data_IF_050443772265
#
_entry.id   IF_050443772265
#
_cell.length_a   1.000
_cell.length_b   1.000
_cell.length_c   1.000
_cell.angle_alpha   90.00
_cell.angle_beta   90.00
_cell.angle_gamma   90.00
#
_symmetry.space_group_name_H-M   'P 1'
#
loop_
_entity.id
_entity.type
_entity.pdbx_description
1 polymer ?
#
# COMPACT_ATOMS: atom_id res chain seq x y z
N UNK A 1 20.12 -0.47 6.83
CA UNK A 1 19.56 -0.52 5.37
C UNK A 1 18.52 -1.70 4.83
N UNK A 2 17.98 -1.47 3.89
CA UNK A 2 17.12 -2.69 3.06
C UNK A 2 17.87 -3.97 2.53
N UNK A 3 18.95 -3.55 2.76
CA UNK A 3 19.83 -4.90 2.20
C UNK A 3 20.19 -5.47 3.18
N UNK A 4 20.40 -5.55 4.40
CA UNK A 4 20.55 -5.71 5.39
C UNK A 4 19.36 -6.44 5.95
N UNK A 5 18.53 -5.71 5.78
CA UNK A 5 16.91 -6.81 6.03
C UNK A 5 16.55 -8.10 5.25
N UNK A 6 16.92 -7.89 4.17
CA UNK A 6 17.11 -8.84 2.64
C UNK A 6 18.26 -9.94 3.19
N UNK A 7 19.09 -9.63 3.81
CA UNK A 7 20.08 -10.77 3.48
C UNK A 7 20.26 -11.27 5.22
N UNK A 8 19.36 -10.54 6.52
CA UNK A 8 18.95 -11.09 7.60
C UNK A 8 17.66 -12.23 6.87
N UNK A 9 16.68 -12.11 6.49
CA UNK A 9 15.67 -12.98 5.71
C UNK A 9 16.48 -13.72 5.54
N UNK A 10 16.57 -14.11 4.12
CA UNK A 10 17.93 -14.79 3.83
C UNK A 10 18.59 -15.69 4.99
N UNK A 11 19.50 -15.34 5.73
CA UNK A 11 19.65 -16.15 6.46
C UNK A 11 18.97 -16.56 7.36
N UNK A 12 17.84 -15.95 8.08
CA UNK A 12 17.19 -16.89 9.00
C UNK A 12 16.02 -18.33 7.60
N UNK A 13 15.88 -17.93 6.98
CA UNK A 13 15.18 -19.09 5.51
C UNK A 13 15.96 -20.28 5.22
N UNK A 14 17.47 -20.05 5.54
CA UNK A 14 18.55 -20.94 5.77
C UNK A 14 18.33 -21.44 6.60
N UNK A 15 18.87 -20.82 7.68
CA UNK A 15 18.44 -21.85 9.13
C UNK A 15 17.22 -22.60 9.44
N UNK A 16 16.18 -22.46 8.78
CA UNK A 16 14.92 -23.23 9.13
C UNK A 16 14.88 -23.70 8.27
N UNK A 17 15.40 -23.95 6.91
CA UNK A 17 15.84 -25.35 6.15
C UNK A 17 16.65 -26.08 6.15
N UNK A 18 17.68 -25.47 7.13
CA UNK A 18 18.73 -26.05 8.08
C UNK A 18 18.39 -27.19 9.13
N UNK A 19 17.25 -26.82 10.02
CA UNK A 19 17.42 -27.36 11.18
C UNK A 19 16.64 -28.70 11.20
N UNK A 20 17.59 -29.72 11.24
CA UNK A 20 17.77 -30.96 11.45
C UNK A 20 16.83 -31.53 12.89
N UNK A 21 16.68 -30.90 13.64
CA UNK A 21 15.68 -30.83 14.63
C UNK A 21 13.97 -31.44 14.65
N UNK A 22 13.58 -30.59 13.35
CA UNK A 22 12.09 -31.02 12.75
C UNK A 22 12.25 -32.57 12.31
N UNK A 23 13.48 -33.18 12.22
CA UNK A 23 13.35 -35.09 11.69
C UNK A 23 13.14 -34.95 10.61
N UNK A 24 13.25 -33.98 9.41
CA UNK A 24 11.99 -34.52 8.14
C UNK A 24 10.46 -34.65 8.25
N UNK A 25 10.08 -34.36 9.71
CA UNK A 25 8.31 -34.03 9.52
C UNK A 25 8.42 -32.20 8.95
N UNK A 26 7.68 -32.15 8.13
CA UNK A 26 6.92 -31.14 7.25
C UNK A 26 5.70 -31.50 8.08
N UNK A 27 5.55 -30.80 9.81
CA UNK A 27 4.35 -30.25 9.83
C UNK A 27 4.75 -28.45 10.09
N UNK A 28 3.69 -27.77 10.00
CA UNK A 28 3.50 -26.26 10.10
C UNK A 28 2.89 -26.39 10.97
N UNK A 29 2.89 -25.39 12.01
CA UNK A 29 2.21 -24.93 13.22
C UNK A 29 2.09 -23.54 13.05
N UNK A 30 0.60 -23.54 13.11
CA UNK A 30 -0.43 -22.18 12.61
C UNK A 30 -0.70 -21.45 14.39
N UNK A 31 -0.04 -20.18 14.38
CA UNK A 31 -0.70 -19.39 15.83
C UNK A 31 -1.58 -18.07 15.20
N UNK A 32 -2.05 -18.25 13.75
CA UNK A 32 -3.09 -17.29 13.57
C UNK A 32 -4.00 -17.25 12.71
N UNK A 33 -4.80 -17.09 12.31
CA UNK A 33 -5.36 -16.77 11.10
C UNK A 33 -5.52 -15.40 9.83
N UNK A 34 -5.36 -15.08 9.00
CA UNK A 34 -5.37 -16.77 8.19
C UNK A 34 -4.70 -17.68 7.94
N UNK A 35 -4.58 -18.83 7.58
CA UNK A 35 -3.25 -19.58 7.25
C UNK A 35 -3.03 -19.60 6.30
N UNK A 36 -3.82 -19.58 4.89
CA UNK A 36 -3.80 -19.71 3.35
C UNK A 36 -4.74 -18.21 2.79
N UNK A 37 -4.03 -17.87 2.02
CA UNK A 37 -4.77 -16.92 1.41
C UNK A 37 -4.59 -17.72 -0.69
N UNK A 38 -5.99 -17.52 -0.72
CA UNK A 38 -6.33 -18.63 -2.30
C UNK A 38 -5.74 -19.81 -2.02
N UNK A 39 -4.45 -19.82 -3.20
CA UNK A 39 -3.59 -21.07 -2.85
C UNK A 39 -2.62 -21.09 -2.42
N UNK A 40 -2.39 -19.93 -1.69
CA UNK A 40 -0.93 -19.76 -1.28
C UNK A 40 -0.81 -19.64 0.18
N UNK A 41 -0.01 -20.31 0.82
CA UNK A 41 -0.01 -20.86 2.59
C UNK A 41 0.84 -19.54 3.01
N UNK A 42 0.12 -18.61 3.78
CA UNK A 42 0.64 -17.26 4.68
C UNK A 42 2.20 -17.81 5.79
N UNK A 43 3.02 -17.56 5.45
CA UNK A 43 3.99 -17.27 6.28
C UNK A 43 4.52 -16.35 7.14
N UNK A 44 6.04 -16.17 7.50
CA UNK A 44 5.96 -14.66 8.61
C UNK A 44 6.67 -13.72 7.55
N UNK A 45 6.56 -14.12 6.73
CA UNK A 45 7.40 -12.87 5.24
C UNK A 45 6.50 -11.89 4.80
N UNK A 46 6.43 -10.64 4.82
CA UNK A 46 5.76 -9.46 4.20
C UNK A 46 6.18 -8.71 3.24
N UNK A 47 5.50 -8.71 2.00
CA UNK A 47 6.40 -7.84 0.83
C UNK A 47 6.52 -6.47 0.96
N UNK A 48 7.21 -6.36 1.16
CA UNK A 48 7.64 -4.23 1.21
C UNK A 48 7.99 -3.74 0.07
N UNK A 49 7.77 -2.52 -0.26
CA UNK A 49 8.35 -2.03 -0.68
C UNK A 49 8.99 -1.37 -0.40
N UNK A 50 10.88 -1.12 -1.09
CA UNK A 50 11.95 -0.19 -1.05
C UNK A 50 12.14 0.86 -1.88
N UNK A 51 12.67 1.43 -1.06
CA UNK A 51 12.26 3.37 -1.88
C UNK A 51 14.15 3.34 -1.98
N UNK A 52 14.86 3.12 -3.40
CA UNK A 52 16.32 3.87 -3.49
C UNK A 52 16.23 4.56 -4.20
N UNK A 53 17.56 5.57 -4.17
CA UNK A 53 18.01 6.64 -4.66
C UNK A 53 18.57 6.55 -6.13
N UNK A 54 17.59 7.08 -6.73
CA UNK A 54 18.25 6.92 -8.59
C UNK A 54 18.97 8.44 -8.78
N UNK A 55 20.21 8.46 -8.92
CA UNK A 55 20.49 10.02 -9.69
C UNK A 55 21.16 9.33 -11.16
N UNK A 56 21.29 10.91 -11.88
CA UNK A 56 22.00 10.55 -13.01
C UNK A 56 22.97 10.27 -13.03
N UNK A 57 23.33 9.08 -13.73
CA UNK A 57 24.99 8.59 -14.09
C UNK A 57 25.16 8.50 -15.56
N UNK A 58 25.99 9.29 -15.99
CA UNK A 58 26.14 9.40 -17.71
C UNK A 58 27.27 8.25 -17.84
N UNK A 59 27.97 7.47 -16.62
CA UNK A 59 28.78 6.05 -16.72
C UNK A 59 27.72 4.65 -16.87
N UNK A 60 26.43 4.85 -16.65
CA UNK A 60 25.62 3.37 -16.63
C UNK A 60 25.01 3.83 -17.81
N UNK A 61 25.18 2.37 -18.31
CA UNK A 61 24.48 2.30 -19.64
C UNK A 61 22.97 2.78 -20.17
N UNK A 62 22.20 2.76 -18.56
CA UNK A 62 20.97 3.12 -18.62
C UNK A 62 21.00 5.03 -18.29
N UNK A 63 21.89 5.58 -18.41
CA UNK A 63 21.67 6.93 -18.15
C UNK A 63 21.46 7.32 -16.27
N UNK A 64 21.35 6.10 -15.52
CA UNK A 64 20.80 5.99 -14.24
C UNK A 64 22.04 5.13 -13.29
N UNK A 65 22.10 6.07 -11.85
CA UNK A 65 22.89 4.86 -10.52
C UNK A 65 22.10 4.60 -10.17
N UNK A 66 21.58 3.63 -9.27
CA UNK A 66 21.33 3.74 -7.50
C UNK A 66 21.88 2.94 -6.94
N UNK A 67 21.37 3.64 -5.71
CA UNK A 67 22.76 3.38 -4.44
C UNK A 67 22.14 2.36 -3.50
N UNK A 68 21.55 1.48 -4.02
CA UNK A 68 21.24 0.33 -3.66
C UNK A 68 21.81 -0.41 -1.97
N UNK A 69 22.95 0.10 -2.10
CA UNK A 69 23.29 -0.51 -0.30
C UNK A 69 22.24 0.73 0.50
N UNK A 70 21.72 1.71 0.25
CA UNK A 70 20.99 2.76 0.91
C UNK A 70 19.48 2.94 0.81
N UNK A 71 19.08 1.42 0.19
CA UNK A 71 17.27 1.14 0.40
C UNK A 71 16.83 1.36 1.55
N UNK A 72 16.01 2.10 1.72
CA UNK A 72 14.70 2.07 2.77
C UNK A 72 13.73 1.32 2.52
N UNK A 73 13.35 0.31 3.68
CA UNK A 73 12.02 -0.37 3.75
C UNK A 73 11.34 0.83 4.57
N UNK A 74 10.26 1.71 4.20
CA UNK A 74 9.77 2.34 5.16
C UNK A 74 8.43 1.22 6.23
N UNK A 75 8.27 0.33 5.48
CA UNK A 75 7.02 -1.05 6.57
C UNK A 75 8.38 -1.19 7.46
N UNK A 76 9.39 -0.96 7.61
CA UNK A 76 10.29 -1.84 8.44
C UNK A 76 9.77 -2.36 9.91
N UNK A 77 9.79 -3.41 10.06
CA UNK A 77 9.08 -3.96 11.34
C UNK A 77 7.73 -3.79 11.73
N UNK A 78 6.83 -3.44 10.54
CA UNK A 78 5.67 -3.13 10.72
C UNK A 78 4.97 -4.70 9.69
N UNK A 79 3.88 -5.31 10.72
CA UNK A 79 3.67 -6.59 10.43
C UNK A 79 2.35 -6.46 9.04
N UNK A 80 2.99 -5.73 8.40
CA UNK A 80 1.68 -5.29 6.96
C UNK A 80 2.50 -5.73 5.56
N UNK A 81 1.48 -6.10 4.20
CA UNK A 81 2.23 -6.09 3.15
C UNK A 81 1.39 -5.18 2.37
N UNK A 82 2.55 -4.91 1.64
CA UNK A 82 2.43 -3.86 0.44
C UNK A 82 3.10 -3.96 -0.40
N UNK A 83 2.83 -4.90 -1.80
CA UNK A 83 1.27 -5.00 -2.07
C UNK A 83 0.55 -5.98 -1.57
N UNK A 84 -0.94 -5.70 -1.11
CA UNK A 84 -1.86 -6.21 -0.53
C UNK A 84 -1.58 -8.32 -1.47
N UNK A 85 -1.97 -8.94 -0.50
CA UNK A 85 -2.22 -9.70 -1.08
C UNK A 85 -3.27 -10.55 -1.85
N UNK A 86 -3.25 -11.47 -2.42
CA UNK A 86 -4.45 -12.42 -3.71
C UNK A 86 -4.47 -11.10 -5.03
N UNK A 87 -4.86 -9.84 -5.12
CA UNK A 87 -5.13 -8.64 -6.14
C UNK A 87 -3.76 -7.40 -5.92
N UNK A 88 -3.25 -7.47 -5.32
CA UNK A 88 -2.72 -5.99 -4.93
C UNK A 88 -1.16 -5.96 -5.83
N UNK A 89 -0.92 -4.66 -6.65
CA UNK A 89 0.14 -4.95 -7.18
C UNK A 89 0.87 -3.06 -6.91
N UNK A 90 1.25 -2.25 -7.70
CA UNK A 90 1.73 -1.43 -8.24
C UNK A 90 0.71 0.06 -7.78
N UNK A 91 -0.22 -0.50 -7.64
CA UNK A 91 -1.41 0.85 -7.41
C UNK A 91 -1.67 0.30 -5.94
N UNK A 92 -1.24 0.23 -5.08
CA UNK A 92 -0.98 -0.44 -3.26
C UNK A 92 -0.29 1.21 -3.14
N UNK A 93 0.64 1.99 -3.57
CA UNK A 93 1.53 2.84 -3.41
C UNK A 93 1.53 4.02 -4.33
N UNK A 94 2.02 5.18 -4.18
CA UNK A 94 1.91 6.34 -5.29
C UNK A 94 3.42 6.74 -4.20
N UNK A 95 4.08 7.92 -5.11
CA UNK A 95 5.15 8.61 -4.93
C UNK A 95 5.03 9.64 -5.15
N UNK A 96 5.07 10.86 -4.90
CA UNK A 96 4.55 12.80 -4.97
C UNK A 96 6.32 13.14 -5.62
N UNK A 97 5.64 13.90 -6.56
CA UNK A 97 7.65 14.69 -7.03
C UNK A 97 8.21 15.20 -5.53
N UNK A 98 7.50 15.51 -4.61
CA UNK A 98 7.75 16.26 -3.19
C UNK A 98 9.02 15.04 -2.38
N UNK A 99 8.79 13.74 -2.83
CA UNK A 99 9.08 12.56 -2.24
C UNK A 99 8.35 12.01 -1.18
N UNK A 100 7.24 12.29 -0.88
CA UNK A 100 5.98 11.81 -0.25
C UNK A 100 5.25 10.74 -0.51
N UNK A 101 5.37 9.52 0.23
CA UNK A 101 4.59 8.82 -0.05
C UNK A 101 3.31 8.43 0.33
N UNK A 102 2.51 7.05 -0.19
CA UNK A 102 1.19 7.04 0.40
C UNK A 102 1.21 5.45 -0.29
N UNK A 103 0.64 4.81 0.97
CA UNK A 103 0.31 3.14 0.62
C UNK A 103 -1.09 3.25 1.16
N UNK A 104 -1.43 2.16 0.27
CA UNK A 104 -2.55 1.08 0.97
C UNK A 104 -2.02 -0.01 1.75
N UNK A 105 -2.57 -0.32 3.00
CA UNK A 105 -2.04 -1.21 3.19
C UNK A 105 -3.71 -1.81 4.70
N UNK A 106 -2.70 -2.73 4.90
CA UNK A 106 -3.59 -3.38 5.88
C UNK A 106 -3.05 -2.88 7.51
N UNK A 107 -3.98 -2.62 8.50
CA UNK A 107 -3.50 -2.12 10.01
C UNK A 107 -1.90 -3.02 10.28
N UNK A 108 -1.56 -2.94 11.47
CA UNK A 108 -0.49 -4.05 11.74
C UNK A 108 -1.38 -5.15 11.93
N UNK A 109 -0.77 -6.41 12.00
CA UNK A 109 -1.50 -7.52 12.00
C UNK A 109 -1.41 -7.89 13.81
N UNK A 110 -2.76 -8.01 13.67
CA UNK A 110 -3.39 -8.17 15.10
C UNK A 110 -4.22 -10.07 14.95
N UNK A 111 -4.40 -9.87 16.14
CA UNK A 111 -5.41 -11.33 16.00
C UNK A 111 -7.03 -10.77 15.79
N UNK A 112 -7.68 -10.05 14.75
CA UNK A 112 -8.63 -9.82 14.44
C UNK A 112 -8.70 -9.89 12.49
N UNK A 113 -7.15 -10.15 12.14
CA UNK A 113 -6.70 -10.19 10.96
C UNK A 113 -7.41 -10.93 10.04
N UNK A 114 -7.99 -12.05 10.42
CA UNK A 114 -8.96 -13.13 9.80
C UNK A 114 -10.11 -12.18 9.45
N UNK A 115 -10.72 -11.75 10.17
CA UNK A 115 -12.48 -11.04 10.51
C UNK A 115 -12.46 -9.48 9.73
N UNK A 116 -11.14 -8.91 9.21
CA UNK A 116 -11.53 -7.64 8.52
C UNK A 116 -11.11 -7.92 6.97
N UNK A 117 -11.52 -7.22 6.19
CA UNK A 117 -10.98 -6.62 4.87
C UNK A 117 -10.33 -5.50 4.80
N UNK A 118 -10.10 -4.53 5.71
CA UNK A 118 -10.12 -2.95 5.77
C UNK A 118 -8.74 -3.13 5.75
N UNK A 119 -8.56 -2.36 4.71
CA UNK A 119 -7.10 -1.07 4.34
C UNK A 119 -7.57 0.00 4.89
N UNK A 120 -6.23 0.63 5.37
CA UNK A 120 -6.24 2.47 5.20
C UNK A 120 -4.81 2.91 4.04
N UNK A 121 -5.22 4.18 4.34
CA UNK A 121 -4.31 4.68 3.20
C UNK A 121 -3.39 5.55 4.45
N UNK A 122 -2.03 5.53 4.56
CA UNK A 122 -1.16 5.59 5.24
C UNK A 122 -0.07 6.65 4.25
N UNK A 123 0.13 7.58 4.65
CA UNK A 123 1.28 9.02 4.62
C UNK A 123 2.13 9.20 4.94
N UNK A 124 3.58 8.86 4.34
CA UNK A 124 4.52 9.59 4.60
C UNK A 124 5.18 10.71 4.03
N UNK A 125 5.41 11.63 4.99
CA UNK A 125 5.77 12.99 3.91
C UNK A 125 7.11 13.05 3.11
N UNK A 126 7.87 12.62 3.85
CA UNK A 126 9.43 11.76 2.86
C UNK A 126 10.08 10.73 3.10
N UNK A 127 11.04 10.57 2.36
CA UNK A 127 11.63 9.07 2.72
C UNK A 127 12.83 9.50 3.04
N UNK A 128 13.27 9.28 4.89
CA UNK A 128 14.42 9.60 5.33
C UNK A 128 15.69 8.78 4.79
N UNK A 129 16.64 9.94 4.94
CA UNK A 129 17.80 9.50 4.51
C UNK A 129 18.47 8.59 5.38
N UNK A 130 19.25 7.43 4.98
CA UNK A 130 20.21 6.61 5.41
C UNK A 130 19.97 5.00 6.13
N UNK A 131 18.20 4.86 5.10
CA UNK A 131 18.19 3.57 5.53
C UNK A 131 17.28 3.05 6.91
N UNK A 132 16.84 4.11 7.59
CA UNK A 132 16.13 4.18 8.74
C UNK A 132 14.83 3.66 8.19
N UNK A 133 13.79 3.27 9.25
CA UNK A 133 12.44 2.91 9.11
C UNK A 133 11.41 4.58 9.56
N UNK A 134 10.81 4.60 8.20
CA UNK A 134 9.94 6.08 8.69
C UNK A 134 8.75 6.10 9.23
N UNK A 135 8.51 5.01 9.92
CA UNK A 135 7.51 4.56 10.40
C UNK A 135 7.50 3.90 12.07
N UNK A 136 7.84 4.97 12.85
CA UNK A 136 8.56 4.13 14.21
C UNK A 136 6.80 3.90 14.83
N UNK A 137 6.66 2.95 15.63
CA UNK A 137 5.21 2.43 16.31
C UNK A 137 5.51 3.64 17.47
N UNK A 138 4.37 4.62 17.03
CA UNK A 138 4.09 5.95 18.31
C UNK A 138 2.36 4.97 19.30
N UNK A 139 1.97 5.73 20.03
CA UNK A 139 1.01 5.50 20.84
C UNK A 139 -0.23 5.65 20.52
N UNK A 140 -0.26 5.85 19.04
CA UNK A 140 -1.78 6.19 18.47
C UNK A 140 -2.07 5.25 16.78
N UNK A 141 -0.70 5.29 16.38
CA UNK A 141 -0.73 4.56 15.49
C UNK A 141 0.44 4.12 14.72
N UNK A 142 0.59 3.01 14.23
CA UNK A 142 2.14 2.30 14.20
C UNK A 142 2.93 2.53 12.88
N UNK A 143 2.18 3.35 11.62
CA UNK A 143 2.28 3.44 10.33
C UNK A 143 2.02 4.92 9.68
N UNK A 144 2.62 5.67 10.79
CA UNK A 144 2.42 7.51 10.70
C UNK A 144 1.51 8.28 10.73
N UNK A 145 1.08 9.21 9.44
CA UNK A 145 -0.29 9.48 9.11
C UNK A 145 -1.43 8.56 8.51
N UNK A 146 -2.27 7.78 9.59
CA UNK A 146 -3.23 7.12 8.68
C UNK A 146 -4.73 8.06 8.22
N UNK A 147 -4.96 8.07 6.99
CA UNK A 147 -5.69 9.54 6.36
C UNK A 147 -7.12 8.96 7.03
N UNK A 148 -7.42 7.67 6.83
CA UNK A 148 -8.61 6.64 6.91
C UNK A 148 -8.91 5.88 8.11
N UNK A 149 -8.03 6.27 9.26
CA UNK A 149 -8.28 5.99 10.85
C UNK A 149 -9.34 5.42 10.77
N UNK A 150 -10.57 6.21 10.54
CA UNK A 150 -11.97 5.85 11.08
C UNK A 150 -12.67 5.70 9.94
N UNK A 151 -12.35 5.01 8.80
CA UNK A 151 -13.32 4.19 7.89
C UNK A 151 -13.09 2.78 7.96
N UNK A 152 -14.63 2.16 8.38
CA UNK A 152 -13.50 0.86 8.48
C UNK A 152 -14.32 -0.38 7.40
N UNK A 153 -14.13 0.39 6.12
CA UNK A 153 -14.16 -0.05 4.86
C UNK A 153 -12.68 -0.19 4.44
N UNK A 154 -12.67 -0.48 3.03
CA UNK A 154 -11.79 -0.29 2.22
C UNK A 154 -10.69 0.33 1.39
N UNK A 155 -9.94 0.78 1.81
CA UNK A 155 -9.35 2.25 0.89
C UNK A 155 -8.18 1.67 0.20
N UNK A 156 -7.66 1.81 -0.95
CA UNK A 156 -7.34 1.41 -2.25
C UNK A 156 -6.82 2.65 -3.18
N UNK A 157 -5.34 1.97 -3.68
CA UNK A 157 -5.48 2.88 -4.80
C UNK A 157 -4.83 4.59 -4.79
N UNK A 158 -4.14 4.62 -3.91
CA UNK A 158 -3.55 6.09 -3.53
C UNK A 158 -2.66 6.61 -4.92
N UNK A 159 -3.16 7.91 -4.95
CA UNK A 159 -2.54 8.36 -6.35
C UNK A 159 -2.86 10.22 -5.78
N UNK A 160 -1.51 10.31 -5.92
CA UNK A 160 -0.29 11.82 -5.90
C UNK A 160 -1.18 12.91 -6.71
N UNK A 161 -1.77 14.21 -6.31
CA UNK A 161 -1.98 15.39 -7.68
C UNK A 161 -0.44 15.17 -8.17
N UNK A 162 -0.27 15.65 -9.43
CA UNK A 162 0.76 16.35 -10.24
C UNK A 162 2.10 16.93 -9.77
N UNK A 163 1.17 18.22 -8.57
CA UNK A 163 2.12 18.86 -7.94
C UNK A 163 2.42 18.66 -6.39
N UNK A 164 1.40 17.35 -6.13
CA UNK A 164 1.29 16.84 -4.74
C UNK A 164 0.51 17.54 -3.73
N UNK A 165 0.00 18.00 -4.15
CA UNK A 165 -0.65 19.28 -3.23
C UNK A 165 -1.95 17.99 -2.37
N UNK A 166 -2.28 17.41 -3.62
CA UNK A 166 -3.62 16.51 -2.67
C UNK A 166 -3.35 14.51 -3.22
N UNK A 167 -4.24 14.07 -2.63
CA UNK A 167 -4.11 12.80 -2.30
C UNK A 167 -5.51 12.03 -2.77
N UNK A 168 -5.59 11.52 -4.12
CA UNK A 168 -6.81 10.71 -4.25
C UNK A 168 -6.74 9.08 -3.90
N UNK A 169 -8.19 8.45 -3.41
CA UNK A 169 -7.79 7.17 -3.60
C UNK A 169 -9.34 6.63 -3.43
N UNK A 170 -9.66 5.12 -3.79
CA UNK A 170 -10.75 4.41 -3.86
C UNK A 170 -11.33 4.01 -2.69
N UNK A 171 -12.99 3.87 -2.10
CA UNK A 171 -12.76 3.94 -1.26
C UNK A 171 -14.24 3.28 -1.16
N UNK A 172 -14.48 2.49 0.19
CA UNK A 172 -15.63 1.95 0.50
C UNK A 172 -16.13 2.18 1.94
N UNK A 173 -17.63 2.00 1.93
CA UNK A 173 -17.92 2.54 3.09
C UNK A 173 -18.41 1.78 4.37
N UNK A 174 -19.06 0.47 3.87
CA UNK A 174 -19.08 -0.56 4.39
C UNK A 174 -17.62 -1.67 5.01
N UNK A 175 -17.81 -1.93 6.06
CA UNK A 175 -17.06 -3.38 6.58
C UNK A 175 -17.45 -4.77 6.23
N UNK A 176 -16.50 -5.17 6.18
CA UNK A 176 -17.26 -7.04 6.41
C UNK A 176 -16.92 -7.49 4.80
N UNK A 177 -16.99 -6.79 3.59
CA UNK A 177 -17.06 -7.24 2.41
C UNK A 177 -16.16 -6.57 1.43
N UNK A 178 -15.76 -7.44 0.18
CA UNK A 178 -14.43 -6.50 -0.57
C UNK A 178 -15.48 -6.24 -1.77
N UNK A 179 -17.01 -6.23 -1.70
CA UNK A 179 -18.21 -6.14 -2.92
C UNK A 179 -18.38 -4.63 -2.31
N UNK A 180 -18.53 -3.76 -1.97
CA UNK A 180 -19.32 -2.47 -1.70
C UNK A 180 -19.16 -1.74 -2.82
N UNK A 181 -20.06 -0.70 -2.79
CA UNK A 181 -20.09 0.38 -3.72
C UNK A 181 -18.37 1.37 -3.77
N UNK A 182 -17.61 1.25 -4.46
CA UNK A 182 -16.90 1.98 -4.45
C UNK A 182 -16.46 3.67 -4.78
N UNK A 183 -16.17 4.61 -4.18
CA UNK A 183 -16.45 5.75 -4.66
C UNK A 183 -14.92 6.23 -4.55
N UNK A 184 -14.70 7.86 -4.76
CA UNK A 184 -13.34 8.83 -4.60
C UNK A 184 -13.73 8.97 -3.96
N UNK A 185 -12.62 9.64 -2.98
CA UNK A 185 -12.35 10.95 -1.95
C UNK A 185 -11.10 11.22 -2.30
N UNK A 186 -10.85 12.82 -2.01
CA UNK A 186 -9.54 13.46 -2.01
C UNK A 186 -9.46 14.29 -0.95
N UNK A 187 -7.77 14.36 -0.46
CA UNK A 187 -7.53 14.63 0.78
C UNK A 187 -6.51 15.66 0.13
N UNK A 188 -6.98 17.46 0.91
CA UNK A 188 -6.30 18.44 0.51
C UNK A 188 -5.10 18.45 1.44
N UNK A 189 -3.91 18.56 1.65
CA UNK A 189 -2.73 18.17 2.75
C UNK A 189 -2.35 20.10 2.83
N UNK A 190 -3.21 21.32 2.30
CA UNK A 190 -3.09 22.40 3.08
C UNK A 190 -4.47 23.04 4.13
N UNK A 191 -4.97 22.22 3.88
CA UNK A 191 -6.15 22.24 4.70
C UNK A 191 -6.70 21.32 5.44
N UNK A 192 -5.85 19.99 5.34
CA UNK A 192 -6.21 18.74 5.75
C UNK A 192 -7.47 18.23 5.57
N UNK A 193 -8.49 19.18 4.82
CA UNK A 193 -9.89 18.46 4.38
C UNK A 193 -10.24 17.16 3.79
N UNK A 194 -10.54 16.26 4.06
CA UNK A 194 -10.96 14.76 2.94
C UNK A 194 -12.55 14.93 2.89
N UNK A 195 -12.65 15.43 1.13
CA UNK A 195 -14.03 15.41 0.77
C UNK A 195 -14.11 13.81 -0.28
N UNK A 196 -15.42 13.42 -0.35
CA UNK A 196 -16.08 12.38 -1.33
C UNK A 196 -16.55 13.09 -2.83
N UNK A 197 -15.58 12.90 -3.83
CA UNK A 197 -15.51 13.62 -5.18
C UNK A 197 -16.54 12.61 -6.11
N UNK A 198 -16.90 11.10 -5.50
CA UNK A 198 -17.43 10.16 -6.26
C UNK A 198 -17.92 9.00 -4.91
N UNK A 199 -19.31 9.10 -5.15
CA UNK A 199 -19.88 8.42 -4.40
C UNK A 199 -20.89 7.18 -5.10
N UNK A 200 -20.32 5.95 -5.46
CA UNK A 200 -21.34 5.26 -6.73
C UNK A 200 -22.71 4.59 -6.34
N UNK A 201 -22.81 4.85 -4.99
CA UNK A 201 -24.04 4.41 -4.30
C UNK A 201 -25.36 5.83 -4.51
N UNK A 202 -24.88 6.93 -4.38
CA UNK A 202 -25.24 7.71 -4.83
C UNK A 202 -25.88 8.49 -6.13
N UNK A 203 -24.40 9.08 -6.46
CA UNK A 203 -23.61 9.72 -7.86
C UNK A 203 -23.87 9.54 -9.13
N UNK A 204 -23.60 7.64 -8.95
CA UNK A 204 -23.33 6.93 -10.41
C UNK A 204 -23.26 5.22 -10.13
N UNK A 205 -24.42 4.95 -10.41
CA UNK A 205 -23.95 3.22 -10.10
C UNK A 205 -23.35 2.71 -10.63
N UNK A 206 -21.70 3.11 -10.77
CA UNK A 206 -20.81 2.11 -10.91
C UNK A 206 -19.52 2.23 -10.02
N UNK A 207 -18.85 1.20 -9.98
CA UNK A 207 -17.52 1.61 -9.22
C UNK A 207 -16.44 1.80 -9.85
N UNK A 208 -15.78 2.97 -9.42
CA UNK A 208 -14.33 3.22 -9.93
C UNK A 208 -13.77 1.72 -9.88
N UNK A 209 -12.08 1.89 -10.38
CA UNK A 209 -11.39 0.75 -10.37
C UNK A 209 -9.64 1.43 -10.46
N UNK A 210 -9.75 1.86 -11.89
CA UNK A 210 -8.44 2.68 -11.59
C UNK A 210 -8.32 4.19 -11.32
N UNK A 211 -7.48 4.32 -10.96
CA UNK A 211 -6.92 5.93 -10.54
C UNK A 211 -5.92 6.48 -11.01
N UNK A 212 -6.17 8.06 -11.46
CA UNK A 212 -5.61 8.80 -12.08
C UNK A 212 -5.71 10.19 -11.90
N UNK A 213 -4.65 11.15 -11.52
CA UNK A 213 -5.08 12.72 -11.68
C UNK A 213 -5.12 12.83 -13.22
N UNK A 214 -5.49 13.97 -13.82
CA UNK A 214 -5.59 14.93 -15.21
C UNK A 214 -3.84 15.30 -15.18
N UNK A 215 -3.11 15.46 -16.05
CA UNK A 215 -1.98 16.16 -15.91
C UNK A 215 -1.83 17.89 -15.27
N UNK A 216 -3.17 18.36 -15.73
CA UNK A 216 -3.27 19.36 -14.98
C UNK A 216 -3.90 19.80 -13.49
N UNK A 217 -4.21 18.11 -12.70
CA UNK A 217 -4.46 18.45 -11.62
C UNK A 217 -5.57 18.68 -11.37
N UNK A 218 -6.70 19.17 -12.74
CA UNK A 218 -8.13 19.35 -12.15
C UNK A 218 -9.40 18.16 -11.97
N UNK A 219 -9.18 16.94 -12.61
CA UNK A 219 -10.02 15.90 -12.76
C UNK A 219 -9.16 14.69 -12.38
N UNK A 220 -9.65 13.91 -11.72
CA UNK A 220 -9.11 12.43 -11.87
C UNK A 220 -10.11 11.63 -12.59
N UNK A 221 -9.06 10.86 -13.43
CA UNK A 221 -9.72 9.73 -14.59
C UNK A 221 -9.56 8.61 -13.67
N UNK A 222 -11.03 7.99 -14.17
CA UNK A 222 -10.84 6.60 -13.61
C UNK A 222 -11.44 5.77 -14.60
N UNK A 223 -11.65 4.25 -14.32
CA UNK A 223 -12.41 2.85 -15.02
C UNK A 223 -13.26 2.61 -14.53
N UNK A 224 -14.10 2.17 -15.25
CA UNK A 224 -15.17 1.59 -14.80
C UNK A 224 -16.55 0.23 -15.63
N UNK A 225 -16.68 -0.63 -15.14
CA UNK A 225 -17.37 -1.16 -15.86
C UNK A 225 -19.12 -0.86 -16.28
N UNK A 226 -19.30 -0.32 -17.22
CA UNK A 226 -20.63 0.59 -17.34
C UNK A 226 -21.77 -0.44 -18.29
N UNK A 227 -22.33 -1.14 -17.70
CA UNK A 227 -23.59 -1.71 -18.52
C UNK A 227 -22.38 -2.80 -19.58
N UNK A 228 -21.85 -3.79 -18.69
CA UNK A 228 -20.58 -4.85 -19.13
C UNK A 228 -19.49 -3.77 -19.98
N UNK A 229 -19.11 -2.69 -20.08
CA UNK A 229 -18.21 -2.38 -21.16
C UNK A 229 -17.39 -1.75 -20.25
N UNK A 230 -15.94 -1.75 -19.80
CA UNK A 230 -15.20 -0.71 -19.25
C UNK A 230 -14.96 0.63 -20.39
N UNK A 231 -15.57 1.43 -19.33
CA UNK A 231 -15.24 2.94 -19.65
C UNK A 231 -13.76 3.84 -19.01
N UNK A 232 -13.45 4.50 -20.03
CA UNK A 232 -12.71 5.61 -19.15
C UNK A 232 -13.59 6.65 -18.68
N UNK A 233 -13.73 7.17 -17.93
CA UNK A 233 -14.65 8.60 -17.01
C UNK A 233 -13.74 9.47 -16.14
N UNK A 234 -14.50 10.71 -15.98
CA UNK A 234 -13.84 11.37 -15.57
C UNK A 234 -14.57 12.30 -14.31
N UNK A 235 -13.97 12.67 -13.04
CA UNK A 235 -15.18 13.56 -12.24
C UNK A 235 -13.99 14.72 -12.13
N UNK A 236 -14.54 16.03 -11.49
CA UNK A 236 -13.61 16.74 -11.24
C UNK A 236 -13.10 16.97 -9.68
N UNK A 237 -12.25 16.67 -9.80
CA UNK A 237 -11.57 16.79 -7.64
C UNK A 237 -11.30 17.71 -7.15
#
# INVERSE_FOLDING_TARGET
DGRAAMEATAARDKALKDDKALGGLSAVSFKRLPLRQWDAWLDAKMPHPFFVKVDLDPTSPSGYGAAVDSAVDLLRGVPTAVPSGAFGGSEDWSLSKTGAVAVSARPPLDAAEAWTTNRHIYVQKSIPAGGEAAWAPGDDDALGLCLTASNPGYDTNPVFSPDGSQLAWLTMAGADYEADAVGICVHDFASGETRSVLRAERDWDFSPQDLLWSKDGRRLLFTADVRARRALCAVDA
#
